data_IF_300350942100
#
_entry.id   IF_300350942100
#
_cell.length_a   1.000
_cell.length_b   1.000
_cell.length_c   1.000
_cell.angle_alpha   90.00
_cell.angle_beta   90.00
_cell.angle_gamma   90.00
#
_symmetry.space_group_name_H-M   'P 1'
#
loop_
_entity.id
_entity.type
_entity.pdbx_description
1 polymer ?
#
# COMPACT_ATOMS: atom_id res chain seq x y z
N UNK A 1 -13.15 -4.13 -2.81
CA UNK A 1 -12.07 -4.18 -2.52
C UNK A 1 -11.36 -4.51 -3.31
N UNK A 2 -9.96 -3.87 -4.07
CA UNK A 2 -9.19 -4.21 -5.06
C UNK A 2 -7.83 -5.06 -4.36
N UNK A 3 -7.50 -5.46 -4.73
CA UNK A 3 -5.65 -5.57 -4.14
C UNK A 3 -4.75 -6.04 -5.22
N UNK A 4 -4.10 -6.13 -4.84
CA UNK A 4 -2.74 -5.13 -6.09
C UNK A 4 -0.95 -5.67 -5.47
N UNK A 5 -0.67 -6.60 -5.93
CA UNK A 5 0.65 -6.97 -5.50
C UNK A 5 1.88 -6.13 -6.11
N UNK A 6 2.62 -5.87 -4.74
CA UNK A 6 3.51 -4.58 -4.88
C UNK A 6 4.82 -5.40 -4.69
N UNK A 7 5.84 -5.23 -5.38
CA UNK A 7 6.69 -5.74 -5.46
C UNK A 7 8.15 -4.53 -5.43
N UNK A 8 9.04 -5.25 -4.27
CA UNK A 8 10.19 -3.74 -3.68
C UNK A 8 9.59 -3.20 -2.57
N UNK A 9 8.59 -3.74 -1.79
CA UNK A 9 8.24 -3.08 -0.15
C UNK A 9 9.07 -4.03 0.73
N UNK A 10 10.19 -4.02 0.54
CA UNK A 10 11.18 -4.66 1.50
C UNK A 10 11.75 -3.98 2.55
N UNK A 11 11.07 -2.98 3.21
CA UNK A 11 11.12 -2.21 4.73
C UNK A 11 9.86 -1.55 4.74
N UNK A 12 9.77 -1.13 6.21
CA UNK A 12 8.75 -0.57 6.85
C UNK A 12 8.60 0.77 6.49
N UNK A 13 9.78 1.54 6.38
CA UNK A 13 9.85 2.67 5.99
C UNK A 13 8.78 2.97 4.45
N UNK A 14 9.76 1.42 3.56
CA UNK A 14 8.84 1.67 2.20
C UNK A 14 7.49 1.29 1.84
N UNK A 15 6.98 0.30 2.68
CA UNK A 15 5.68 0.77 3.08
C UNK A 15 4.52 1.71 3.20
N UNK A 16 5.42 2.21 4.57
CA UNK A 16 4.64 3.45 5.19
C UNK A 16 4.60 4.87 4.35
N UNK A 17 5.62 4.56 3.05
CA UNK A 17 5.67 5.88 2.19
C UNK A 17 4.55 5.19 0.94
N UNK A 18 4.40 4.03 1.01
CA UNK A 18 3.21 3.62 -0.07
C UNK A 18 1.98 4.11 -0.10
N UNK A 19 1.48 3.90 1.26
CA UNK A 19 0.62 3.49 2.15
C UNK A 19 -0.37 5.68 2.12
N UNK A 20 0.84 6.11 2.37
CA UNK A 20 1.06 7.72 2.12
C UNK A 20 0.02 8.58 1.65
N UNK A 21 1.07 7.65 0.02
CA UNK A 21 1.16 8.36 -1.30
C UNK A 21 -0.03 7.87 -1.45
N UNK A 22 -0.78 6.93 -1.49
CA UNK A 22 -1.95 5.99 -1.63
C UNK A 22 -2.92 6.34 -1.27
N UNK A 23 -3.15 7.35 -0.12
CA UNK A 23 -4.06 7.32 0.62
C UNK A 23 -4.31 9.21 0.36
N UNK A 24 -3.24 9.21 -0.27
CA UNK A 24 -2.81 11.09 -0.89
C UNK A 24 -3.95 10.86 -2.39
N UNK A 25 -4.11 9.66 -2.99
CA UNK A 25 -4.77 9.52 -4.07
C UNK A 25 -6.48 10.00 -4.19
N UNK A 26 -6.77 10.92 -5.03
CA UNK A 26 -8.47 11.06 -5.19
C UNK A 26 -9.09 10.18 -5.27
N UNK A 27 -10.40 9.59 -4.64
CA UNK A 27 -10.91 8.97 -4.82
C UNK A 27 -10.62 7.07 -3.94
N UNK A 28 -9.37 7.25 -2.79
CA UNK A 28 -8.87 6.66 -1.92
C UNK A 28 -9.43 6.95 -0.61
N UNK A 29 -10.61 5.55 -0.25
CA UNK A 29 -11.04 5.95 0.87
C UNK A 29 -9.96 5.88 2.19
N UNK A 30 -9.78 4.66 2.06
CA UNK A 30 -8.83 3.68 3.29
C UNK A 30 -7.18 2.56 1.95
N UNK A 31 -6.52 2.83 2.20
CA UNK A 31 -5.42 2.08 1.95
C UNK A 31 -4.44 1.42 2.91
N UNK A 32 -4.02 -0.08 2.71
CA UNK A 32 -3.80 -1.13 4.02
C UNK A 32 -2.79 -1.62 3.26
N UNK A 33 -1.41 -1.54 3.28
CA UNK A 33 -0.17 -2.31 2.90
C UNK A 33 0.27 -3.26 3.94
N UNK A 34 0.56 -4.47 3.32
CA UNK A 34 0.88 -5.75 4.46
C UNK A 34 2.50 -6.41 3.99
N UNK A 35 3.34 -6.07 4.48
CA UNK A 35 4.61 -6.60 3.79
C UNK A 35 5.15 -7.91 4.34
N UNK A 36 4.01 -8.58 4.63
CA UNK A 36 4.33 -10.25 5.17
C UNK A 36 3.62 -10.61 3.57
N UNK A 37 2.62 -10.13 2.99
CA UNK A 37 2.13 -10.78 1.73
C UNK A 37 2.23 -9.76 1.10
N UNK A 38 3.11 -9.13 0.60
CA UNK A 38 3.55 -7.83 -0.07
C UNK A 38 2.74 -7.24 -1.06
N UNK A 39 1.71 -7.28 -0.25
CA UNK A 39 0.24 -6.99 -0.95
C UNK A 39 -0.17 -5.43 -0.62
N UNK A 40 -1.16 -4.68 -1.46
CA UNK A 40 -1.47 -3.20 -1.37
C UNK A 40 -3.19 -3.62 -1.40
N UNK A 41 -3.98 -3.19 -0.34
CA UNK A 41 -5.45 -3.21 -1.03
C UNK A 41 -5.90 -1.99 -0.50
N UNK A 42 -6.92 -1.49 -1.07
CA UNK A 42 -7.83 -0.20 -1.55
C UNK A 42 -9.07 -0.43 -2.00
#
# INVERSE_FOLDING_TARGET
MKQFDVTGMICAACSARVEKCVNSVDGVSSCAVSLLTNSMTV
#
